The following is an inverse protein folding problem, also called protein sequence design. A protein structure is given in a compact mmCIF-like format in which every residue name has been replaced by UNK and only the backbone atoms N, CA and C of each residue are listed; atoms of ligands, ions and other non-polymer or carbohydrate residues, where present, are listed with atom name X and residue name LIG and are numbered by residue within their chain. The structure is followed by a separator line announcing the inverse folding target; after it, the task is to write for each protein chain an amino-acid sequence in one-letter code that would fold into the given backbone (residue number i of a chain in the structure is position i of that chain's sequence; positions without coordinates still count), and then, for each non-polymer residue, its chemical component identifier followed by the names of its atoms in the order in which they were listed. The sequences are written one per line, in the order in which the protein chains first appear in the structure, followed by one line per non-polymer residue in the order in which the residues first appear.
data_IF_044499810125
#
_entry.id   IF_044499810125
#
_cell.length_a   1.000
_cell.length_b   1.000
_cell.length_c   1.000
_cell.angle_alpha   90.00
_cell.angle_beta   90.00
_cell.angle_gamma   90.00
#
_symmetry.space_group_name_H-M   'P 1'
#
loop_
_entity.id
_entity.type
_entity.pdbx_description
1 polymer ?
#
# COMPACT_ATOMS: atom_id res chain seq x y z
N UNK A 1 -14.92 18.27 20.33
CA UNK A 1 -16.02 17.91 20.13
C UNK A 1 -15.63 16.16 20.23
N UNK A 2 -14.37 15.56 20.33
CA UNK A 2 -14.92 13.97 20.69
C UNK A 2 -15.06 14.13 22.50
N UNK A 3 -13.82 14.95 22.83
CA UNK A 3 -14.02 15.14 24.70
C UNK A 3 -15.08 15.41 24.94
N UNK A 4 -15.74 16.65 24.17
CA UNK A 4 -17.36 16.84 24.66
C UNK A 4 -18.30 15.79 24.56
N UNK A 5 -18.09 14.56 23.63
CA UNK A 5 -18.66 13.67 23.29
C UNK A 5 -18.65 12.46 24.66
N UNK A 6 -17.75 12.24 25.48
CA UNK A 6 -17.74 11.41 26.68
C UNK A 6 -18.19 11.00 27.56
N UNK A 7 -19.12 12.08 28.04
CA UNK A 7 -20.08 12.79 29.04
C UNK A 7 -21.43 11.95 29.02
N UNK A 8 -21.91 11.99 27.48
CA UNK A 8 -23.09 11.80 26.06
C UNK A 8 -23.14 10.18 26.32
N UNK A 9 -22.97 9.16 27.31
CA UNK A 9 -23.20 8.23 27.07
C UNK A 9 -24.50 7.43 25.91
N UNK A 10 -25.89 7.93 26.45
CA UNK A 10 -26.67 7.59 25.05
C UNK A 10 -26.55 8.04 23.71
N UNK A 11 -26.25 8.71 23.28
CA UNK A 11 -25.43 9.01 22.20
C UNK A 11 -24.83 8.62 21.45
N UNK A 12 -23.61 8.06 22.39
CA UNK A 12 -22.81 6.75 21.76
C UNK A 12 -23.04 5.41 21.46
N UNK A 13 -24.39 5.13 22.36
CA UNK A 13 -24.86 3.96 22.92
C UNK A 13 -25.98 4.26 21.23
N UNK A 14 -26.31 5.14 20.78
CA UNK A 14 -27.12 5.37 19.88
C UNK A 14 -26.25 5.50 18.73
N UNK A 15 -25.17 5.94 18.52
CA UNK A 15 -24.09 5.79 17.15
C UNK A 15 -23.63 4.30 16.88
N UNK A 16 -23.61 3.87 18.19
CA UNK A 16 -23.65 2.40 17.93
C UNK A 16 -24.29 1.51 17.20
N UNK A 17 -25.92 1.67 18.04
CA UNK A 17 -26.97 1.13 17.19
C UNK A 17 -26.96 1.78 15.71
N UNK A 18 -26.20 2.82 15.12
CA UNK A 18 -26.76 3.02 13.99
C UNK A 18 -25.80 1.90 12.54
N UNK A 19 -24.58 1.39 13.49
CA UNK A 19 -23.79 0.46 12.91
C UNK A 19 -24.28 -0.54 12.08
N UNK A 20 -26.13 -0.99 12.30
CA UNK A 20 -26.75 -1.51 11.69
C UNK A 20 -27.88 -0.63 10.74
N UNK A 21 -27.97 0.40 10.62
CA UNK A 21 -28.68 1.00 9.67
C UNK A 21 -27.87 1.29 7.87
N UNK A 22 -28.58 1.92 7.46
CA UNK A 22 -27.96 2.03 6.01
C UNK A 22 -26.15 2.61 5.70
N UNK A 23 -25.26 1.84 5.02
CA UNK A 23 -24.47 1.61 4.91
C UNK A 23 -23.65 3.46 4.98
N UNK A 24 -24.28 4.52 4.40
CA UNK A 24 -23.76 5.34 4.25
C UNK A 24 -23.83 5.97 5.93
N UNK A 25 -25.11 5.70 7.07
CA UNK A 25 -24.87 5.97 8.28
C UNK A 25 -23.83 4.86 8.75
N UNK A 26 -24.01 3.47 8.56
CA UNK A 26 -23.35 2.94 9.36
C UNK A 26 -21.43 3.64 9.36
N UNK A 27 -21.18 3.94 7.97
CA UNK A 27 -20.10 4.24 7.84
C UNK A 27 -19.23 5.91 8.74
N UNK A 28 -20.25 6.54 9.11
CA UNK A 28 -20.12 7.63 9.79
C UNK A 28 -20.09 7.40 11.35
N UNK A 29 -20.79 6.42 12.23
CA UNK A 29 -21.01 5.78 13.31
C UNK A 29 -19.79 5.48 13.34
N UNK A 30 -19.57 4.43 12.32
CA UNK A 30 -17.98 3.20 12.72
C UNK A 30 -16.88 4.69 12.51
N UNK A 31 -16.94 5.74 11.62
CA UNK A 31 -15.90 6.36 12.05
C UNK A 31 -15.96 7.26 13.63
N UNK A 32 -17.04 7.67 13.87
CA UNK A 32 -17.24 8.66 15.36
C UNK A 32 -16.69 7.51 16.04
N UNK A 33 -16.97 6.37 16.36
CA UNK A 33 -16.67 5.00 16.94
C UNK A 33 -15.23 4.76 17.17
N UNK A 34 -14.48 4.55 16.06
CA UNK A 34 -12.61 4.61 15.82
C UNK A 34 -12.48 5.68 16.35
N UNK A 35 -12.93 7.24 16.01
CA UNK A 35 -12.26 8.10 16.40
C UNK A 35 -12.27 8.15 18.24
N UNK A 36 -12.97 7.59 18.89
CA UNK A 36 -13.01 7.52 20.29
C UNK A 36 -11.55 6.59 20.69
N UNK A 37 -11.65 5.53 19.84
CA UNK A 37 -10.52 4.74 20.26
C UNK A 37 -9.11 5.14 19.97
N UNK A 38 -8.36 6.44 19.82
CA UNK A 38 -7.91 7.34 19.79
C UNK A 38 -7.07 8.04 20.76
N UNK A 39 -8.00 7.70 22.15
CA UNK A 39 -7.99 8.58 23.71
C UNK A 39 -7.97 7.09 24.46
N UNK A 40 -7.40 7.08 25.61
CA UNK A 40 -7.61 6.63 26.71
C UNK A 40 -9.63 6.28 27.23
N UNK A 41 -9.35 7.55 27.90
CA UNK A 41 -10.81 7.92 28.37
C UNK A 41 -11.90 7.22 26.96
N UNK A 42 -11.79 7.60 25.25
CA UNK A 42 -12.97 7.12 24.72
C UNK A 42 -12.65 5.90 24.81
N UNK A 43 -11.30 4.89 24.81
CA UNK A 43 -11.41 3.58 24.54
C UNK A 43 -12.21 3.17 26.44
N UNK A 44 -12.32 3.24 27.51
CA UNK A 44 -13.18 3.47 28.27
C UNK A 44 -14.12 3.65 28.41
N UNK A 45 -14.94 3.83 27.22
CA UNK A 45 -16.00 4.32 27.45
C UNK A 45 -16.59 3.83 26.30
N UNK A 46 -15.40 3.12 25.23
CA UNK A 46 -16.15 2.03 24.10
C UNK A 46 -16.71 1.22 24.74
N UNK A 47 -15.48 0.60 25.78
CA UNK A 47 -15.27 -0.52 26.08
C UNK A 47 -16.02 -1.12 27.79
N UNK A 48 -16.98 0.03 28.27
CA UNK A 48 -17.90 -0.11 29.35
C UNK A 48 -18.84 -1.10 28.64
N UNK A 49 -19.34 -1.90 29.92
CA UNK A 49 -20.23 -2.80 29.80
C UNK A 49 -21.33 -2.59 29.06
N UNK A 50 -22.07 -2.01 28.81
CA UNK A 50 -23.12 -1.08 28.34
C UNK A 50 -22.98 -0.58 26.87
N UNK A 51 -21.72 -0.03 26.80
CA UNK A 51 -21.76 -0.09 25.33
C UNK A 51 -21.09 -1.51 24.21
N UNK A 52 -20.53 -2.21 25.20
CA UNK A 52 -20.17 -3.70 24.74
C UNK A 52 -21.50 -4.63 24.46
N UNK A 53 -22.62 -3.99 25.50
CA UNK A 53 -23.65 -4.94 25.31
C UNK A 53 -24.55 -4.13 24.29
N UNK A 54 -24.15 -3.12 23.87
CA UNK A 54 -25.18 -2.46 22.56
C UNK A 54 -24.33 -2.70 21.52
N UNK A 55 -23.68 -3.18 21.12
CA UNK A 55 -22.48 -3.81 20.01
C UNK A 55 -22.51 -4.97 20.00
N UNK A 56 -22.99 -6.01 21.25
CA UNK A 56 -23.07 -7.32 20.90
C UNK A 56 -24.80 -7.34 20.18
N UNK A 57 -25.55 -6.51 20.89
CA UNK A 57 -26.78 -6.33 20.32
C UNK A 57 -27.21 -6.13 18.68
N UNK A 58 -26.05 -5.24 18.69
CA UNK A 58 -26.47 -4.48 17.20
C UNK A 58 -25.67 -6.04 16.42
N UNK A 59 -24.35 -6.90 16.54
CA UNK A 59 -23.88 -7.57 15.97
C UNK A 59 -24.77 -9.09 15.58
N UNK A 60 -25.65 -9.15 16.55
CA UNK A 60 -26.92 -10.20 16.34
C UNK A 60 -27.93 -10.01 15.50
N UNK A 61 -27.87 -9.11 14.51
CA UNK A 61 -29.34 -8.14 13.76
C UNK A 61 -28.65 -8.85 12.53
N UNK A 62 -27.56 -9.35 12.02
CA UNK A 62 -27.10 -9.65 10.38
C UNK A 62 -25.79 -10.27 10.67
N UNK A 63 -25.87 -10.97 9.44
CA UNK A 63 -23.99 -10.88 9.69
C UNK A 63 -23.35 -10.09 9.21
N UNK A 64 -24.22 -9.67 8.01
CA UNK A 64 -23.71 -7.92 7.40
C UNK A 64 -23.16 -7.45 8.63
N UNK A 65 -24.49 -7.28 9.49
CA UNK A 65 -24.21 -6.01 10.29
C UNK A 65 -23.06 -6.51 10.68
N UNK A 66 -23.14 -7.55 11.63
CA UNK A 66 -21.78 -8.42 12.71
C UNK A 66 -20.23 -7.98 11.93
N UNK A 67 -20.41 -8.19 10.92
CA UNK A 67 -19.00 -7.91 9.54
C UNK A 67 -18.18 -6.35 10.05
N UNK A 68 -19.99 -5.59 10.15
CA UNK A 68 -19.39 -3.91 10.27
C UNK A 68 -18.65 -3.86 11.43
N UNK A 69 -19.73 -4.72 12.34
CA UNK A 69 -19.20 -4.08 13.85
C UNK A 69 -17.57 -4.91 14.24
N UNK A 70 -17.32 -5.99 13.36
CA UNK A 70 -15.88 -6.54 13.33
C UNK A 70 -14.81 -5.69 12.63
N UNK A 71 -15.07 -4.62 11.25
CA UNK A 71 -14.14 -3.94 10.61
C UNK A 71 -13.98 -2.95 11.80
N UNK A 72 -15.10 -2.44 11.93
CA UNK A 72 -14.95 -0.96 12.74
C UNK A 72 -13.66 -1.30 14.26
N UNK A 73 -14.32 -2.71 14.92
CA UNK A 73 -13.01 -3.01 15.83
C UNK A 73 -11.86 -2.98 15.55
N UNK A 74 -11.53 -3.96 14.13
CA UNK A 74 -10.30 -3.96 13.68
C UNK A 74 -9.28 -2.56 13.06
N UNK A 75 -10.14 -1.57 12.96
CA UNK A 75 -9.48 -0.05 12.92
C UNK A 75 -8.80 0.06 14.22
N UNK A 76 -10.25 0.13 15.43
CA UNK A 76 -9.75 0.14 16.49
C UNK A 76 -8.66 -0.62 17.42
N UNK A 77 -7.84 -1.48 17.13
CA UNK A 77 -7.17 -2.68 17.41
C UNK A 77 -5.72 -1.93 16.99
N UNK A 78 -5.93 -1.23 15.41
CA UNK A 78 -4.63 -0.76 14.66
C UNK A 78 -4.30 0.07 15.33
N UNK A 79 -4.75 1.43 16.58
CA UNK A 79 -4.47 2.95 16.97
C UNK A 79 -3.84 2.36 17.27
N UNK A 80 -3.27 1.40 18.33
CA UNK A 80 -2.75 0.96 19.61
C UNK A 80 -2.81 -0.68 20.39
N UNK A 81 -1.67 -0.67 21.66
CA UNK A 81 -1.60 -2.03 21.64
C UNK A 81 -2.29 -2.25 22.71
N UNK A 82 -3.29 -0.60 23.82
CA UNK A 82 -3.87 -0.51 24.54
C UNK A 82 -5.46 -0.79 24.14
N UNK A 83 -6.00 -0.32 22.93
CA UNK A 83 -6.83 -0.86 21.56
C UNK A 83 -7.31 -1.93 21.80
N UNK A 84 -6.52 -2.55 21.40
CA UNK A 84 -6.49 -4.56 20.96
C UNK A 84 -6.70 -4.98 22.44
N UNK A 85 -6.02 -4.74 23.26
CA UNK A 85 -6.45 -5.30 24.42
C UNK A 85 -7.48 -5.07 24.93
N UNK A 86 -8.33 -3.43 25.23
CA UNK A 86 -9.63 -3.41 25.11
C UNK A 86 -10.61 -4.18 24.74
N UNK A 87 -10.01 -4.70 23.40
CA UNK A 87 -10.93 -5.02 22.43
C UNK A 87 -11.09 -6.96 22.51
N UNK A 88 -9.83 -6.99 22.92
CA UNK A 88 -9.53 -8.61 23.25
C UNK A 88 -10.81 -8.97 24.63
N UNK A 89 -9.91 -8.09 25.87
CA UNK A 89 -10.86 -8.11 26.94
C UNK A 89 -12.40 -8.08 27.04
N UNK A 90 -12.95 -7.38 25.75
CA UNK A 90 -13.95 -7.45 25.80
C UNK A 90 -15.13 -8.42 25.62
N UNK A 91 -14.13 -9.84 24.69
CA UNK A 91 -14.29 -10.99 23.84
C UNK A 91 -15.15 -10.67 22.98
N UNK A 92 -15.40 -9.45 21.57
CA UNK A 92 -15.68 -9.39 20.69
C UNK A 92 -14.33 -9.34 19.77
N UNK A 93 -13.10 -9.65 19.77
CA UNK A 93 -12.25 -9.94 19.09
C UNK A 93 -12.39 -11.33 19.08
N UNK A 94 -12.33 -11.82 20.13
CA UNK A 94 -12.10 -13.47 19.98
C UNK A 94 -13.37 -14.32 19.03
N UNK A 95 -14.67 -13.54 19.51
CA UNK A 95 -16.06 -13.58 18.41
C UNK A 95 -15.60 -13.32 16.91
N UNK A 96 -14.92 -12.74 16.29
CA UNK A 96 -14.24 -12.78 14.91
C UNK A 96 -12.97 -14.12 14.95
N UNK A 97 -12.17 -14.09 15.47
CA UNK A 97 -11.53 -14.90 15.32
C UNK A 97 -12.01 -16.64 15.44
N UNK A 98 -12.81 -16.91 16.33
CA UNK A 98 -14.05 -17.85 15.87
C UNK A 98 -14.84 -17.99 14.78
N UNK A 99 -14.82 -16.94 13.44
CA UNK A 99 -15.77 -16.93 12.21
C UNK A 99 -14.46 -17.70 11.51
N UNK A 100 -13.16 -17.76 11.85
CA UNK A 100 -12.27 -18.80 10.90
C UNK A 100 -12.28 -19.95 11.13
N UNK A 101 -12.61 -20.20 12.17
CA UNK A 101 -13.22 -22.20 12.43
C UNK A 101 -14.85 -22.21 11.91
N UNK A 102 -15.45 -21.69 11.95
CA UNK A 102 -16.81 -21.74 11.11
C UNK A 102 -16.61 -22.71 9.83
N UNK A 103 -17.87 -23.70 9.01
CA UNK A 103 -17.83 -24.07 8.09
C UNK A 103 -17.95 -23.38 6.63
N UNK A 104 -18.28 -22.28 6.72
CA UNK A 104 -19.58 -21.35 6.00
C UNK A 104 -18.00 -20.53 5.12
N UNK A 105 -17.21 -20.73 4.49
CA UNK A 105 -16.19 -20.91 3.22
C UNK A 105 -16.86 -18.81 3.07
N UNK A 106 -17.86 -18.25 3.50
CA UNK A 106 -17.94 -16.55 2.94
C UNK A 106 -18.03 -16.23 4.27
N UNK A 107 -18.34 -16.69 5.40
CA UNK A 107 -17.97 -16.12 6.58
C UNK A 107 -16.28 -16.30 7.13
N UNK A 108 -15.97 -17.24 6.37
CA UNK A 108 -14.27 -17.38 6.86
C UNK A 108 -13.63 -16.26 6.11
N UNK A 109 -14.49 -16.17 4.26
CA UNK A 109 -13.40 -15.38 3.96
C UNK A 109 -13.22 -13.71 4.35
N UNK A 110 -14.50 -13.55 4.77
CA UNK A 110 -14.48 -12.26 5.51
C UNK A 110 -13.98 -11.65 6.41
N UNK A 111 -14.00 -13.42 7.31
CA UNK A 111 -12.68 -12.73 8.62
C UNK A 111 -11.41 -12.95 8.05
N UNK A 112 -10.59 -13.88 7.31
CA UNK A 112 -9.48 -13.40 6.68
C UNK A 112 -9.20 -12.15 6.16
N UNK A 113 -10.15 -11.78 5.65
CA UNK A 113 -10.08 -10.41 5.05
C UNK A 113 -9.89 -9.24 6.31
N UNK A 114 -10.52 -9.37 6.98
CA UNK A 114 -10.69 -8.26 8.48
C UNK A 114 -9.24 -8.37 9.17
N UNK A 115 -8.54 -9.87 9.30
CA UNK A 115 -7.39 -10.16 9.64
C UNK A 115 -6.20 -9.98 9.03
N UNK A 116 -6.49 -9.96 8.24
CA UNK A 116 -5.45 -9.75 7.59
C UNK A 116 -5.06 -7.99 8.04
N UNK A 117 -6.00 -7.24 7.88
CA UNK A 117 -6.18 -6.18 8.03
C UNK A 117 -5.15 -5.34 9.50
N UNK A 118 -4.91 -6.30 10.35
CA UNK A 118 -4.73 -6.27 11.63
C UNK A 118 -3.04 -6.57 11.63
N UNK A 119 -2.93 -7.82 10.62
CA UNK A 119 -1.22 -7.84 10.53
C UNK A 119 -0.64 -6.67 9.75
N UNK A 120 -1.30 -5.65 9.22
CA UNK A 120 -0.59 -4.25 8.74
C UNK A 120 0.34 -3.66 10.18
N UNK A 121 -0.22 -4.47 11.09
CA UNK A 121 0.65 -3.51 12.46
C UNK A 121 1.56 -4.38 13.59
N UNK A 122 2.52 -4.26 13.94
CA UNK A 122 3.37 -4.83 14.69
C UNK A 122 2.54 -6.04 15.48
N UNK A 123 1.97 -5.18 16.63
CA UNK A 123 1.49 -5.44 17.67
C UNK A 123 0.04 -6.25 17.40
N UNK A 124 -0.52 -5.90 16.56
CA UNK A 124 -1.53 -6.66 15.56
C UNK A 124 -1.39 -8.04 14.84
N UNK A 125 -0.02 -7.77 14.53
CA UNK A 125 0.43 -9.37 14.33
C UNK A 125 0.96 -10.22 15.31
N UNK A 126 1.69 -10.01 16.34
CA UNK A 126 1.98 -10.21 17.38
C UNK A 126 0.76 -11.18 18.15
N UNK A 127 -0.40 -10.28 18.46
CA UNK A 127 -1.64 -10.92 18.76
C UNK A 127 -1.92 -12.38 17.84
N UNK A 128 -2.36 -12.18 16.52
CA UNK A 128 -2.76 -12.94 15.99
C UNK A 128 -2.00 -14.38 15.98
N UNK A 129 -0.60 -14.44 16.06
CA UNK A 129 0.34 -15.25 16.34
C UNK A 129 0.26 -16.10 17.83
N UNK A 130 -0.04 -15.58 18.54
CA UNK A 130 -0.63 -16.30 20.01
C UNK A 130 -1.46 -16.55 20.20
N UNK A 131 -2.82 -16.09 19.28
CA UNK A 131 -3.66 -16.72 19.50
C UNK A 131 -3.82 -18.27 18.13
N UNK A 132 -3.12 -18.00 17.60
CA UNK A 132 -2.94 -19.56 16.90
C UNK A 132 -3.50 -19.32 15.79
N UNK A 133 -4.14 -18.28 15.19
CA UNK A 133 -4.36 -17.65 13.87
C UNK A 133 -3.36 -17.89 12.87
N UNK A 134 -2.06 -17.45 12.97
CA UNK A 134 -1.22 -17.55 11.80
C UNK A 134 -1.00 -18.92 11.36
N UNK A 135 -0.62 -19.87 12.25
CA UNK A 135 -1.00 -21.26 12.22
C UNK A 135 -1.88 -21.88 11.39
N UNK A 136 -3.33 -21.58 11.79
CA UNK A 136 -4.10 -21.76 11.31
C UNK A 136 -4.94 -21.74 9.90
N UNK A 137 -4.43 -20.26 9.81
CA UNK A 137 -4.27 -19.77 8.17
C UNK A 137 -3.29 -20.29 7.70
N UNK A 138 -1.98 -20.87 7.72
CA UNK A 138 -1.13 -21.53 7.13
C UNK A 138 -1.51 -23.28 6.69
N UNK A 139 -2.23 -23.57 7.73
CA UNK A 139 -2.86 -25.26 7.34
C UNK A 139 -3.83 -24.94 6.19
N UNK A 140 -5.04 -23.93 6.29
CA UNK A 140 -5.74 -23.44 5.30
C UNK A 140 -5.56 -23.19 3.55
N UNK A 141 -3.76 -22.37 3.99
CA UNK A 141 -3.53 -22.11 2.89
C UNK A 141 -2.64 -23.85 2.12
N UNK A 142 -2.29 -24.57 2.90
CA UNK A 142 -2.12 -26.01 2.49
C UNK A 142 -2.24 -27.05 2.22
N UNK A 143 -3.90 -26.80 2.44
CA UNK A 143 -4.77 -27.38 2.07
C UNK A 143 -6.06 -27.33 1.00
N UNK A 144 -5.56 -25.45 0.00
CA UNK A 144 -6.35 -25.42 -0.77
C UNK A 144 -6.75 -26.34 -2.16
N UNK A 145 -5.65 -27.17 -2.22
CA UNK A 145 -6.11 -28.01 -3.47
C UNK A 145 -6.92 -28.93 -3.38
N UNK A 146 -7.48 -29.30 -2.17
CA UNK A 146 -7.96 -30.22 -1.18
C UNK A 146 -9.65 -29.85 -1.43
N UNK A 147 -9.50 -28.57 -1.12
CA UNK A 147 -10.65 -27.65 -0.98
C UNK A 147 -11.66 -27.28 -2.12
N UNK A 148 -12.72 -27.88 -2.33
CA UNK A 148 -13.79 -26.99 -3.61
C UNK A 148 -13.52 -26.07 -3.85
N UNK A 149 -14.06 -25.33 -2.53
CA UNK A 149 -13.76 -23.88 -2.63
C UNK A 149 -12.38 -22.97 -2.05
N UNK A 150 -11.60 -23.86 -1.94
CA UNK A 150 -9.94 -22.78 -2.07
C UNK A 150 -9.75 -21.88 -2.29
N UNK A 151 -10.26 -21.98 -4.09
CA UNK A 151 -9.90 -20.63 -4.41
C UNK A 151 -10.48 -19.17 -4.25
N UNK A 152 -11.89 -19.64 -3.35
CA UNK A 152 -12.36 -18.39 -3.07
C UNK A 152 -11.57 -17.54 -1.56
N UNK A 153 -10.93 -18.32 -1.08
CA UNK A 153 -10.04 -18.43 -0.13
C UNK A 153 -8.72 -17.79 0.09
N UNK A 154 -8.04 -18.13 -1.45
CA UNK A 154 -6.63 -17.73 -1.99
C UNK A 154 -6.29 -16.46 -1.78
N UNK A 155 -7.30 -15.26 -2.51
CA UNK A 155 -7.44 -13.98 -2.07
C UNK A 155 -7.34 -13.56 -0.93
N UNK A 156 -7.72 -13.70 0.22
CA UNK A 156 -7.68 -13.57 1.43
C UNK A 156 -5.98 -13.79 2.08
N UNK A 157 -6.02 -15.57 2.06
CA UNK A 157 -5.18 -16.06 2.73
C UNK A 157 -3.72 -15.53 2.11
N UNK A 158 -3.34 -14.91 0.63
CA UNK A 158 -2.29 -14.54 0.28
C UNK A 158 -2.08 -12.84 0.87
N UNK A 159 -3.22 -12.04 1.32
CA UNK A 159 -3.30 -10.45 1.47
C UNK A 159 -2.67 -10.65 3.21
N UNK A 160 -3.18 -11.89 3.63
CA UNK A 160 -2.59 -12.18 5.09
C UNK A 160 -1.13 -12.49 5.43
N UNK A 161 -0.73 -13.28 4.34
CA UNK A 161 0.94 -13.66 4.58
C UNK A 161 1.48 -13.07 3.79
N UNK A 162 1.06 -11.97 2.83
CA UNK A 162 1.67 -10.51 2.41
C UNK A 162 1.78 -9.83 3.67
N UNK A 163 1.09 -9.75 4.23
CA UNK A 163 0.74 -8.91 5.55
C UNK A 163 1.96 -9.65 6.56
N UNK A 164 1.87 -11.05 7.05
CA UNK A 164 3.23 -11.21 7.82
C UNK A 164 4.67 -11.54 6.97
N UNK A 165 4.66 -11.62 5.84
CA UNK A 165 5.85 -11.80 5.15
C UNK A 165 6.51 -9.55 5.05
N UNK A 166 5.45 -8.74 5.42
CA UNK A 166 6.05 -7.56 5.59
C UNK A 166 6.96 -7.43 7.04
N UNK A 167 6.83 -7.96 7.83
CA UNK A 167 7.18 -8.16 9.18
C UNK A 167 8.37 -9.18 9.15
N UNK A 168 8.23 -10.37 8.70
CA UNK A 168 8.97 -11.51 8.93
C UNK A 168 9.40 -11.73 7.64
N UNK A 169 9.79 -11.16 6.30
CA UNK A 169 9.98 -11.92 4.95
C UNK A 169 11.18 -13.09 4.87
N UNK A 170 12.09 -12.81 5.27
CA UNK A 170 13.04 -13.89 5.35
C UNK A 170 11.97 -15.12 6.32
N UNK A 171 11.96 -15.51 6.59
CA UNK A 171 11.46 -16.21 7.25
C UNK A 171 9.74 -16.85 6.50
N UNK A 172 9.19 -16.13 6.11
CA UNK A 172 7.75 -16.46 5.31
C UNK A 172 8.56 -16.89 3.46
N UNK A 173 8.93 -16.75 3.10
CA UNK A 173 9.77 -16.35 1.90
C UNK A 173 10.21 -17.99 1.92
N UNK A 174 11.08 -17.87 3.04
CA UNK A 174 12.29 -19.42 2.89
C UNK A 174 10.99 -20.60 3.06
N UNK A 175 10.17 -20.54 4.39
CA UNK A 175 9.15 -21.76 5.08
C UNK A 175 8.37 -21.93 3.98
N UNK A 176 7.18 -20.95 3.43
CA UNK A 176 6.05 -21.51 3.29
C UNK A 176 6.13 -20.88 1.68
N UNK A 177 6.38 -22.20 1.37
CA UNK A 177 6.33 -22.67 -0.31
C UNK A 177 5.27 -22.16 -0.73
N UNK A 178 3.93 -22.36 -0.18
CA UNK A 178 2.92 -22.11 -0.85
C UNK A 178 2.41 -21.04 -1.09
N UNK A 179 2.70 -20.08 -0.03
CA UNK A 179 2.90 -18.58 -0.11
C UNK A 179 3.01 -18.12 -1.61
N UNK A 180 5.04 -18.59 -1.74
CA UNK A 180 5.56 -18.07 -2.60
C UNK A 180 4.93 -18.66 -3.94
N UNK A 181 4.23 -19.70 -4.50
CA UNK A 181 4.06 -20.34 -5.36
C UNK A 181 2.47 -19.82 -6.02
N UNK A 182 1.65 -19.76 -5.18
CA UNK A 182 0.54 -18.67 -5.58
C UNK A 182 0.61 -17.56 -5.65
N UNK A 183 1.58 -16.80 -4.88
CA UNK A 183 2.09 -15.59 -5.06
C UNK A 183 2.84 -15.36 -6.63
N UNK A 184 3.43 -15.62 -7.03
CA UNK A 184 4.19 -16.01 -8.43
C UNK A 184 3.26 -16.39 -9.22
N UNK A 185 2.28 -17.56 -8.99
CA UNK A 185 1.93 -18.18 -10.30
C UNK A 185 0.50 -16.86 -10.67
N UNK A 186 0.47 -16.14 -9.43
CA UNK A 186 -1.34 -15.47 -9.42
C UNK A 186 -0.58 -14.63 -10.73
N UNK A 187 0.94 -14.22 -11.04
CA UNK A 187 1.50 -13.11 -11.67
C UNK A 187 1.08 -13.21 -13.11
N UNK A 188 0.84 -14.76 -13.63
CA UNK A 188 0.31 -14.94 -15.04
C UNK A 188 -1.14 -15.14 -14.83
N UNK A 189 -2.01 -15.06 -13.76
CA UNK A 189 -2.81 -15.90 -13.69
C UNK A 189 -3.88 -14.95 -14.75
N UNK A 190 -4.65 -15.76 -15.30
CA UNK A 190 -5.98 -15.03 -16.23
C UNK A 190 -7.50 -14.16 -15.18
N UNK A 191 -7.58 -14.79 -14.05
CA UNK A 191 -7.83 -13.46 -13.09
C UNK A 191 -7.57 -12.81 -12.57
N UNK A 192 -8.22 -11.38 -12.73
CA UNK A 192 -7.42 -9.59 -12.73
C UNK A 192 -7.53 -9.55 -11.54
N UNK A 193 -8.01 -10.46 -10.45
CA UNK A 193 -8.52 -10.10 -8.87
C UNK A 193 -7.12 -11.03 -8.78
N UNK A 194 -6.38 -11.82 -8.81
CA UNK A 194 -5.43 -12.59 -8.53
C UNK A 194 -4.31 -11.87 -9.02
N UNK A 195 -4.57 -11.60 -10.16
CA UNK A 195 -3.29 -11.02 -10.63
C UNK A 195 -2.71 -9.77 -10.07
N UNK A 196 -4.10 -8.40 -9.32
CA UNK A 196 -3.67 -7.42 -8.97
C UNK A 196 -3.28 -7.77 -7.32
N UNK A 197 -3.85 -8.67 -6.79
CA UNK A 197 -3.49 -8.94 -4.91
C UNK A 197 -1.76 -9.57 -5.59
N UNK A 198 -1.56 -10.14 -6.32
CA UNK A 198 0.00 -11.13 -6.63
C UNK A 198 0.51 -9.81 -6.49
N UNK A 199 0.23 -8.92 -7.97
CA UNK A 199 1.82 -7.88 -8.07
C UNK A 199 1.87 -7.07 -6.85
N UNK A 200 0.59 -6.73 -5.86
CA UNK A 200 0.49 -5.71 -5.08
C UNK A 200 1.36 -6.49 -3.89
N UNK A 201 0.98 -7.63 -3.54
CA UNK A 201 2.26 -8.43 -2.59
C UNK A 201 3.51 -8.72 -3.22
N UNK A 202 3.98 -9.00 -4.24
CA UNK A 202 5.43 -8.67 -4.08
C UNK A 202 6.01 -7.38 -4.51
N UNK A 203 5.20 -6.31 -4.27
CA UNK A 203 5.35 -4.90 -4.35
C UNK A 203 5.44 -4.71 -2.47
N UNK A 204 4.69 -5.34 -1.86
CA UNK A 204 4.57 -5.01 -0.74
C UNK A 204 5.65 -5.81 0.51
N UNK A 205 6.04 -6.85 -0.19
CA UNK A 205 6.69 -7.21 0.73
C UNK A 205 8.53 -6.75 0.20
N UNK A 206 8.32 -6.17 -0.91
CA UNK A 206 9.74 -5.68 -0.99
C UNK A 206 9.57 -4.38 -1.15
N UNK A 207 9.13 -3.79 0.09
CA UNK A 207 9.07 -2.04 -0.05
C UNK A 207 10.15 -1.75 1.65
N UNK A 208 10.69 -3.15 1.81
CA UNK A 208 11.87 -3.18 3.48
C UNK A 208 12.89 -3.42 2.17
N UNK A 209 14.35 -3.29 2.91
CA UNK A 209 15.87 -3.80 2.57
C UNK A 209 15.72 -5.24 2.66
N UNK A 210 14.90 -6.29 4.09
CA UNK A 210 14.68 -7.65 4.14
C UNK A 210 13.84 -7.96 3.11
N UNK A 211 12.88 -7.73 2.91
CA UNK A 211 11.78 -7.87 1.42
C UNK A 211 12.74 -7.76 0.39
N UNK A 212 13.51 -6.73 0.02
CA UNK A 212 14.00 -7.17 -1.40
C UNK A 212 15.05 -8.04 -1.16
N UNK A 213 15.65 -8.70 -0.17
CA UNK A 213 17.22 -9.76 -0.06
C UNK A 213 16.01 -11.06 0.04
N UNK A 214 15.37 -11.16 0.56
CA UNK A 214 14.14 -12.43 1.01
C UNK A 214 13.69 -13.08 -0.62
N UNK A 215 13.48 -12.05 -1.31
CA UNK A 215 12.71 -11.60 -2.77
C UNK A 215 13.87 -12.30 -3.95
N UNK A 216 14.93 -11.48 -3.61
CA UNK A 216 16.20 -12.33 -4.39
C UNK A 216 16.66 -13.24 -4.34
N UNK A 217 16.32 -13.75 -3.15
CA UNK A 217 16.32 -15.23 -3.07
C UNK A 217 16.00 -16.12 -3.55
N UNK A 218 14.92 -15.87 -4.11
CA UNK A 218 13.93 -16.85 -4.69
C UNK A 218 14.98 -16.87 -6.83
N UNK A 219 15.38 -16.60 -6.27
CA UNK A 219 16.22 -16.50 -7.66
C UNK A 219 15.75 -16.38 -8.76
N UNK A 220 15.10 -17.52 -9.77
CA UNK A 220 14.81 -17.57 -10.97
C UNK A 220 13.25 -17.05 -10.77
N UNK A 221 12.70 -17.88 -9.96
CA UNK A 221 11.21 -17.13 -9.64
C UNK A 221 10.77 -15.56 -9.49
N UNK A 222 11.77 -14.66 -8.55
CA UNK A 222 11.97 -13.54 -8.77
C UNK A 222 12.04 -13.15 -9.81
N UNK A 223 12.93 -13.05 -10.66
CA UNK A 223 13.38 -13.04 -12.13
C UNK A 223 12.40 -12.77 -12.97
N UNK A 224 11.44 -14.19 -13.01
CA UNK A 224 10.14 -14.51 -13.85
C UNK A 224 8.93 -13.22 -13.45
N UNK A 225 9.14 -13.02 -12.41
CA UNK A 225 8.23 -12.24 -11.45
C UNK A 225 8.23 -10.78 -12.04
N UNK A 226 9.54 -10.40 -11.81
CA UNK A 226 9.74 -8.59 -12.37
C UNK A 226 9.46 -9.01 -14.12
N UNK A 227 9.85 -9.80 -14.85
CA UNK A 227 9.79 -9.82 -16.29
C UNK A 227 7.83 -9.52 -16.38
N UNK A 228 6.86 -10.33 -15.33
CA UNK A 228 5.62 -10.58 -15.34
C UNK A 228 5.33 -9.14 -15.34
N UNK A 229 6.06 -7.98 -14.19
CA UNK A 229 5.12 -7.26 -13.85
C UNK A 229 5.59 -6.16 -14.78
N UNK A 230 6.78 -6.63 -15.80
CA UNK A 230 7.27 -5.36 -16.87
C UNK A 230 6.10 -5.90 -17.80
N UNK A 231 5.95 -6.69 -18.12
CA UNK A 231 4.34 -7.06 -19.14
C UNK A 231 3.19 -6.55 -18.71
N UNK A 232 2.77 -6.75 -17.25
CA UNK A 232 1.64 -5.67 -16.81
C UNK A 232 1.89 -4.16 -16.85
N UNK A 233 2.80 -3.59 -17.31
CA UNK A 233 2.94 -2.22 -17.13
C UNK A 233 2.89 -1.36 -18.23
N UNK A 234 3.03 -2.47 -19.31
CA UNK A 234 3.16 -2.25 -20.44
C UNK A 234 1.56 -2.70 -21.47
N UNK A 235 1.07 -3.81 -20.66
CA UNK A 235 -0.12 -4.66 -21.34
C UNK A 235 -1.61 -4.65 -20.89
N UNK A 236 -1.55 -4.67 -19.33
CA UNK A 236 -2.42 -4.95 -18.99
C UNK A 236 -3.40 -3.66 -18.79
N UNK A 237 -5.22 -3.48 -18.53
CA UNK A 237 -5.69 -2.66 -17.81
C UNK A 237 -5.35 -1.57 -17.06
N UNK A 238 -5.70 -0.02 -17.22
CA UNK A 238 -4.87 1.08 -16.87
C UNK A 238 -4.63 0.84 -15.14
N UNK A 239 -6.30 0.60 -14.52
CA UNK A 239 -6.34 0.36 -12.93
C UNK A 239 -4.89 -0.92 -12.63
N UNK A 240 -4.61 -1.95 -13.58
CA UNK A 240 -3.84 -3.16 -13.39
C UNK A 240 -2.41 -2.23 -13.27
N UNK A 241 -2.05 -1.60 -14.61
CA UNK A 241 -0.80 -0.97 -14.96
C UNK A 241 -0.10 -0.43 -13.95
N UNK A 242 -1.67 0.62 -13.19
CA UNK A 242 -1.22 1.45 -11.95
C UNK A 242 -0.59 0.54 -10.87
N UNK A 243 -0.98 -0.22 -10.61
CA UNK A 243 -0.57 -1.32 -9.61
C UNK A 243 0.71 -1.81 -9.81
N UNK A 244 0.65 -2.18 -11.10
CA UNK A 244 2.28 -3.02 -11.44
C UNK A 244 3.21 -1.98 -11.24
N UNK A 245 3.32 -0.43 -11.71
CA UNK A 245 4.46 0.72 -11.21
C UNK A 245 4.36 0.77 -10.00
N UNK A 246 3.31 0.83 -9.09
CA UNK A 246 3.53 1.13 -7.67
C UNK A 246 4.48 -0.05 -7.25
N UNK A 247 4.11 -1.41 -7.74
CA UNK A 247 4.87 -2.42 -7.20
C UNK A 247 6.49 -2.41 -8.08
N UNK A 248 6.99 -1.96 -9.20
CA UNK A 248 7.93 -1.62 -9.91
C UNK A 248 8.42 -0.23 -8.58
N UNK A 249 7.81 1.14 -8.04
CA UNK A 249 7.94 1.79 -7.30
C UNK A 249 9.13 1.28 -6.07
N UNK A 250 8.05 0.27 -5.33
CA UNK A 250 8.42 -0.63 -3.92
C UNK A 250 9.41 -1.42 -4.10
N UNK A 251 9.94 -2.35 -5.51
CA UNK A 251 11.30 -2.77 -5.43
C UNK A 251 12.18 -2.47 -5.87
N UNK A 252 11.92 -1.13 -6.45
CA UNK A 252 13.36 -0.24 -6.65
C UNK A 252 14.21 0.66 -5.96
N UNK A 253 13.10 1.70 -4.76
CA UNK A 253 13.08 1.91 -4.29
C UNK A 253 13.78 1.87 -2.92
N UNK A 254 15.15 2.78 -3.02
CA UNK A 254 16.01 2.70 -1.67
C UNK A 254 16.48 3.56 -0.80
N UNK A 255 16.35 4.21 0.30
CA UNK A 255 16.35 5.67 0.81
C UNK A 255 17.84 5.62 1.29
N UNK A 256 18.47 7.27 1.37
CA UNK A 256 19.41 6.84 1.43
C UNK A 256 20.62 6.35 2.45
N UNK A 257 20.19 5.83 3.38
CA UNK A 257 20.16 5.34 4.33
C UNK A 257 20.71 3.65 3.74
N UNK A 258 19.89 3.60 3.20
CA UNK A 258 19.51 1.33 2.21
C UNK A 258 20.73 1.47 1.02
N UNK A 259 21.64 2.72 0.45
CA UNK A 259 22.25 2.70 -0.69
C UNK A 259 23.23 1.84 -0.83
N UNK A 260 23.51 0.20 -0.56
CA UNK A 260 24.91 -0.02 -0.54
C UNK A 260 24.79 -0.08 -2.16
N UNK A 261 26.19 -0.54 -2.17
CA UNK A 261 26.88 -1.35 -3.46
C UNK A 261 25.67 -2.36 -4.23
N UNK A 262 25.65 -2.82 -3.62
CA UNK A 262 24.49 -4.37 -3.49
C UNK A 262 23.37 -4.36 -3.57
N UNK A 263 22.80 -3.45 -2.65
CA UNK A 263 21.35 -3.42 -2.90
C UNK A 263 21.16 -2.46 -4.65
N UNK A 264 21.70 -1.27 -4.81
CA UNK A 264 22.15 -0.58 -5.83
C UNK A 264 22.16 -1.30 -7.04
N UNK A 265 22.71 -2.08 -7.38
CA UNK A 265 22.88 -3.19 -8.36
C UNK A 265 21.81 -4.62 -8.22
N UNK A 266 21.70 -4.75 -6.91
CA UNK A 266 19.80 -5.83 -7.13
C UNK A 266 18.59 -4.93 -7.86
N UNK A 267 18.37 -3.40 -7.25
CA UNK A 267 17.51 -2.54 -8.16
C UNK A 267 17.52 -2.11 -8.91
N UNK A 268 19.02 -1.58 -9.72
CA UNK A 268 19.01 -1.44 -11.03
C UNK A 268 18.82 -2.60 -11.91
N UNK A 269 19.29 -4.19 -11.55
CA UNK A 269 19.05 -5.20 -12.64
C UNK A 269 17.43 -5.62 -12.36
N UNK A 270 16.48 -5.52 -11.16
CA UNK A 270 14.98 -5.75 -11.73
C UNK A 270 14.04 -4.72 -12.47
N UNK A 271 15.32 -3.56 -12.27
CA UNK A 271 14.29 -2.41 -13.26
C UNK A 271 14.98 -2.19 -14.67
N UNK A 272 15.78 -2.80 -15.31
CA UNK A 272 15.89 -3.64 -16.34
C UNK A 272 15.44 -4.84 -16.93
N UNK A 273 14.93 -5.55 -16.03
CA UNK A 273 14.45 -6.77 -16.40
C UNK A 273 13.10 -6.22 -16.74
N UNK A 274 12.12 -5.04 -16.51
CA UNK A 274 10.71 -4.97 -16.61
C UNK A 274 11.09 -5.26 -18.09
N UNK A 275 11.37 -4.45 -18.90
CA UNK A 275 11.74 -4.70 -20.61
C UNK A 275 13.15 -4.51 -21.07
N UNK A 276 12.84 -4.66 -22.27
CA UNK A 276 14.27 -4.44 -23.06
C UNK A 276 15.27 -3.14 -23.12
N UNK A 277 13.75 -2.04 -23.24
CA UNK A 277 14.19 -0.73 -22.96
C UNK A 277 13.33 0.40 -22.02
N UNK A 278 13.51 -0.47 -20.45
CA UNK A 278 12.82 0.31 -19.25
C UNK A 278 12.45 1.28 -19.10
N UNK A 279 13.68 2.38 -19.43
CA UNK A 279 13.29 4.13 -19.05
C UNK A 279 12.38 4.19 -20.03
N UNK A 280 13.13 4.27 -21.52
CA UNK A 280 12.22 4.40 -22.94
C UNK A 280 10.61 4.27 -22.27
N UNK A 281 10.19 2.58 -21.91
CA UNK A 281 8.90 2.27 -21.32
C UNK A 281 8.36 3.38 -20.16
N UNK A 282 9.18 3.50 -19.54
CA UNK A 282 8.61 4.62 -18.68
C UNK A 282 8.47 6.02 -18.72
N UNK A 283 9.02 6.62 -19.99
CA UNK A 283 8.74 7.73 -20.05
C UNK A 283 7.64 7.50 -21.35
N UNK A 284 7.94 6.44 -21.84
CA UNK A 284 5.97 6.22 -22.67
C UNK A 284 5.17 6.73 -22.28
N UNK A 285 4.82 5.99 -21.05
CA UNK A 285 3.71 5.98 -19.85
C UNK A 285 3.82 7.11 -19.00
N UNK A 286 5.26 8.13 -19.02
CA UNK A 286 4.91 9.81 -18.52
C UNK A 286 3.99 10.77 -19.61
N UNK A 287 4.10 10.09 -21.27
CA UNK A 287 3.89 10.68 -22.44
C UNK A 287 2.67 10.82 -22.31
N UNK A 288 1.36 9.52 -21.79
CA UNK A 288 0.37 9.43 -21.64
C UNK A 288 -0.54 10.24 -21.08
N UNK A 289 -1.56 10.63 -22.26
CA UNK A 289 -2.57 11.83 -21.26
C UNK A 289 -3.64 11.11 -20.39
N UNK A 290 -3.38 10.16 -19.54
CA UNK A 290 -3.84 9.71 -18.08
C UNK A 290 -3.35 10.03 -16.90
N UNK A 291 -4.01 10.75 -16.66
CA UNK A 291 -3.60 11.14 -15.14
C UNK A 291 -2.71 10.64 -13.84
N UNK A 292 -3.93 9.36 -13.88
CA UNK A 292 -3.24 8.56 -12.33
C UNK A 292 -2.02 7.43 -13.15
N UNK A 293 -2.02 7.00 -14.47
CA UNK A 293 -1.00 6.21 -15.08
C UNK A 293 0.33 7.36 -14.95
N UNK A 294 0.01 8.40 -15.43
CA UNK A 294 1.29 9.36 -15.24
C UNK A 294 2.16 9.57 -14.04
N UNK A 295 0.94 9.89 -12.88
CA UNK A 295 0.86 9.93 -11.36
C UNK A 295 2.25 8.81 -11.33
N UNK A 296 1.83 7.56 -11.28
CA UNK A 296 2.15 6.53 -10.91
C UNK A 296 3.40 6.26 -11.50
N UNK A 297 3.46 6.49 -12.69
CA UNK A 297 5.05 6.46 -13.80
C UNK A 297 5.80 7.47 -12.95
N UNK A 298 5.50 9.00 -12.66
CA UNK A 298 6.52 10.11 -11.68
C UNK A 298 6.91 9.23 -10.17
N UNK A 299 6.23 8.46 -9.54
CA UNK A 299 6.36 7.60 -8.55
C UNK A 299 7.14 6.79 -8.87
N UNK A 300 7.81 5.92 -9.32
CA UNK A 300 8.93 5.41 -10.52
C UNK A 300 10.31 6.12 -10.78
N UNK A 301 9.90 7.58 -11.88
CA UNK A 301 11.23 8.78 -11.53
C UNK A 301 11.16 8.61 -10.11
N UNK A 302 10.67 8.79 -9.57
CA UNK A 302 11.08 9.52 -8.31
C UNK A 302 11.94 9.11 -7.23
N UNK A 303 11.56 7.32 -7.17
CA UNK A 303 12.29 6.37 -6.45
C UNK A 303 13.66 6.13 -7.47
N UNK A 304 13.70 5.96 -8.51
CA UNK A 304 15.14 6.03 -9.23
C UNK A 304 16.14 7.36 -9.30
N UNK A 305 15.48 8.30 -9.44
CA UNK A 305 15.65 9.43 -9.08
C UNK A 305 16.89 9.85 -7.52
N UNK A 306 16.41 9.15 -6.35
CA UNK A 306 16.88 9.09 -5.01
C UNK A 306 18.13 7.86 -5.75
N UNK A 307 18.81 7.74 -6.36
CA UNK A 307 19.52 6.93 -6.85
C UNK A 307 20.77 7.17 -7.84
N UNK A 308 21.66 7.08 -8.16
CA UNK A 308 22.87 7.51 -8.38
C UNK A 308 22.82 6.87 -9.47
N UNK A 309 22.23 5.21 -9.69
CA UNK A 309 22.21 4.64 -11.26
C UNK A 309 20.74 5.08 -11.80
N UNK A 310 19.46 5.18 -11.11
CA UNK A 310 18.83 5.94 -12.18
C UNK A 310 18.78 7.70 -12.58
N UNK A 311 20.10 8.29 -11.51
CA UNK A 311 19.59 9.75 -11.92
C UNK A 311 20.64 9.90 -13.51
N UNK A 312 21.76 8.37 -13.34
CA UNK A 312 22.73 8.18 -14.74
C UNK A 312 21.72 7.62 -15.95
N UNK A 313 21.04 7.08 -15.35
CA UNK A 313 19.58 6.81 -16.90
C UNK A 313 18.95 7.61 -17.19
N UNK A 314 18.43 8.85 -16.17
CA UNK A 314 17.58 9.93 -16.80
C UNK A 314 18.57 10.66 -17.01
N UNK A 315 19.80 11.15 -17.24
CA UNK A 315 21.16 12.27 -17.61
C UNK A 315 21.07 11.92 -19.14
N UNK A 316 21.27 10.17 -19.25
CA UNK A 316 21.61 9.76 -20.76
C UNK A 316 20.50 9.85 -21.59
N UNK A 317 19.58 10.07 -20.95
CA UNK A 317 18.23 9.78 -22.01
C UNK A 317 17.71 11.06 -22.02
N UNK A 318 17.54 11.11 -23.59
CA UNK A 318 17.90 11.94 -24.66
C UNK A 318 16.26 13.05 -24.09
N UNK A 319 16.33 14.34 -24.09
CA UNK A 319 15.10 14.77 -23.98
C UNK A 319 15.21 15.11 -22.31
N UNK A 320 15.28 14.17 -21.31
CA UNK A 320 14.74 14.46 -20.39
C UNK A 320 15.21 15.33 -19.51
N UNK A 321 16.29 15.83 -19.30
CA UNK A 321 16.80 17.62 -18.83
C UNK A 321 15.36 18.58 -19.07
N UNK A 322 15.21 18.75 -20.11
CA UNK A 322 14.77 19.57 -21.08
C UNK A 322 13.24 19.06 -20.67
N UNK A 323 12.52 18.30 -20.23
CA UNK A 323 11.31 17.44 -19.89
C UNK A 323 11.16 18.18 -18.42
N UNK A 324 11.80 17.72 -17.71
CA UNK A 324 12.05 18.22 -16.52
C UNK A 324 11.94 19.46 -16.15
N UNK A 325 12.86 20.74 -16.88
CA UNK A 325 12.77 22.04 -16.55
C UNK A 325 11.50 22.40 -16.97
N UNK A 326 10.95 21.95 -18.03
CA UNK A 326 9.46 22.88 -19.09
C UNK A 326 8.51 22.22 -18.02
N UNK A 327 7.96 23.60 -17.44
CA UNK A 327 6.39 23.63 -16.72
C UNK A 327 5.35 23.08 -17.57
N UNK A 328 5.52 23.18 -18.65
CA UNK A 328 4.42 22.79 -20.15
C UNK A 328 3.43 21.29 -20.70
N UNK A 329 4.79 20.56 -19.89
CA UNK A 329 4.75 19.62 -19.67
C UNK A 329 3.86 18.60 -19.37
N UNK A 330 2.98 19.54 -17.90
CA UNK A 330 2.02 19.05 -17.19
C UNK A 330 0.61 19.97 -17.11
N UNK A 331 -0.04 19.21 -17.12
CA UNK A 331 -1.85 20.12 -17.41
C UNK A 331 -2.11 20.01 -16.24
N UNK A 332 -2.60 18.96 -15.60
CA UNK A 332 -3.49 18.72 -14.22
C UNK A 332 -2.33 19.23 -12.90
N UNK A 333 -3.41 19.09 -11.90
CA UNK A 333 -2.74 19.78 -10.76
C UNK A 333 -1.63 18.51 -10.06
N UNK A 334 -2.38 17.27 -10.30
CA UNK A 334 -2.05 16.19 -9.86
C UNK A 334 -0.82 15.88 -10.38
N UNK A 335 -0.66 15.92 -11.73
CA UNK A 335 0.69 15.45 -12.29
C UNK A 335 1.55 16.82 -12.73
N UNK A 336 1.54 17.33 -12.26
CA UNK A 336 2.02 18.82 -12.03
C UNK A 336 2.65 18.38 -10.49
N UNK A 337 1.66 18.44 -9.32
CA UNK A 337 2.26 17.94 -8.18
C UNK A 337 3.28 16.87 -8.14
N UNK A 338 3.06 15.53 -8.74
CA UNK A 338 4.07 14.65 -9.34
C UNK A 338 5.19 14.83 -9.98
N UNK A 339 5.16 15.63 -10.61
CA UNK A 339 6.39 15.66 -11.18
C UNK A 339 7.25 16.71 -10.43
N UNK A 340 6.62 17.52 -9.92
CA UNK A 340 7.56 18.02 -8.93
C UNK A 340 8.32 17.54 -7.73
N UNK A 341 7.72 16.53 -7.31
CA UNK A 341 8.05 15.40 -6.66
C UNK A 341 9.64 14.90 -6.70
N UNK A 342 9.54 14.31 -8.53
CA UNK A 342 10.37 14.19 -9.14
C UNK A 342 11.88 15.28 -8.95
N UNK A 343 11.69 16.28 -9.51
CA UNK A 343 12.34 17.84 -9.19
C UNK A 343 12.91 18.08 -7.50
N UNK A 344 12.23 17.98 -6.75
CA UNK A 344 12.61 18.01 -5.80
C UNK A 344 13.32 16.97 -5.31
N UNK A 345 13.31 15.68 -5.58
CA UNK A 345 14.10 14.53 -5.25
C UNK A 345 15.25 14.53 -5.51
N UNK A 346 15.80 15.15 -6.73
CA UNK A 346 16.96 15.35 -7.79
C UNK A 346 17.41 16.58 -6.93
N UNK A 347 16.92 17.82 -6.45
CA UNK A 347 17.06 18.65 -6.15
C UNK A 347 17.63 18.60 -4.32
N UNK A 348 17.41 17.51 -3.47
CA UNK A 348 17.44 17.23 -2.44
C UNK A 348 18.99 16.00 -2.30
N UNK A 349 18.87 15.29 -3.64
CA UNK A 349 19.56 13.91 -3.69
C UNK A 349 21.33 14.57 -3.77
N UNK A 350 22.29 13.70 -2.66
CA UNK A 350 23.63 14.44 -2.33
C UNK A 350 24.26 13.99 -3.68
N UNK A 351 23.71 12.97 -4.41
CA UNK A 351 24.89 12.21 -5.83
C UNK A 351 24.51 13.31 -7.18
N UNK A 352 23.09 14.16 -6.69
CA UNK A 352 22.77 14.79 -8.18
C UNK A 352 23.55 15.53 -9.02
N UNK A 353 24.28 16.40 -8.29
CA UNK A 353 25.70 17.29 -8.95
C UNK A 353 26.50 16.64 -9.01
N UNK A 354 26.86 15.75 -9.20
CA UNK A 354 27.94 14.50 -9.99
C UNK A 354 27.68 13.61 -10.88
N UNK A 355 26.23 13.41 -10.87
CA UNK A 355 25.58 12.77 -12.16
C UNK A 355 25.34 13.78 -13.21
N UNK A 356 24.83 15.26 -13.08
CA UNK A 356 23.67 16.04 -13.40
C UNK A 356 24.59 17.35 -14.17
N UNK A 357 26.05 17.78 -13.03
CA UNK A 357 26.45 18.72 -13.18
C UNK A 357 25.73 20.15 -12.65
N UNK A 358 26.60 20.51 -11.65
CA UNK A 358 26.45 21.82 -11.17
C UNK A 358 25.27 23.03 -11.46
N UNK A 359 25.97 23.09 -13.26
CA UNK A 359 24.77 24.04 -13.96
C UNK A 359 23.56 24.00 -13.53
N UNK A 360 23.25 22.74 -13.96
CA UNK A 360 21.70 21.92 -14.06
C UNK A 360 21.45 22.11 -12.43
N UNK A 361 22.20 21.59 -11.87
CA UNK A 361 21.56 21.25 -10.50
C UNK A 361 21.22 22.45 -9.83
N UNK A 362 21.92 23.76 -10.13
CA UNK A 362 21.21 25.25 -9.52
C UNK A 362 19.57 25.30 -10.21
N UNK A 363 19.67 25.10 -11.95
CA UNK A 363 18.31 25.27 -11.89
C UNK A 363 17.63 24.54 -11.40
N UNK A 364 17.40 23.29 -11.38
CA UNK A 364 16.38 22.27 -10.79
C UNK A 364 16.38 22.55 -9.03
N UNK A 365 17.39 22.82 -8.20
CA UNK A 365 17.06 23.84 -7.08
C UNK A 365 16.11 24.92 -7.28
N UNK A 366 16.58 25.93 -7.88
CA UNK A 366 15.56 27.23 -8.21
C UNK A 366 13.85 26.85 -8.47
N UNK A 367 13.58 25.73 -9.19
CA UNK A 367 12.56 25.60 -9.54
C UNK A 367 12.06 24.56 -8.65
N UNK A 368 12.57 23.95 -7.88
CA UNK A 368 11.84 23.07 -6.46
C UNK A 368 11.54 24.16 -5.60
N UNK A 369 12.06 25.18 -5.70
CA UNK A 369 11.51 26.39 -4.15
C UNK A 369 10.43 27.10 -4.93
N UNK A 370 10.80 27.33 -6.28
CA UNK A 370 9.59 28.23 -6.70
C UNK A 370 8.16 26.94 -6.92
N UNK A 371 8.16 26.23 -6.58
CA UNK A 371 6.74 25.03 -6.56
C UNK A 371 6.13 24.43 -8.11
N UNK A 372 5.00 23.54 -7.71
CA UNK A 372 4.51 23.71 -9.32
C UNK A 372 3.33 24.21 -9.63
N UNK A 373 3.18 25.11 -9.51
CA UNK A 373 2.40 26.22 -10.01
C UNK A 373 2.78 27.82 -9.92
N UNK A 374 4.18 27.82 -10.02
CA UNK A 374 4.66 29.43 -10.08
C UNK A 374 4.30 29.53 -11.52
N UNK A 375 4.01 30.62 -11.71
CA UNK A 375 4.37 31.16 -13.28
C UNK A 375 5.08 32.40 -12.89
N UNK A 376 5.78 32.49 -14.28
CA UNK A 376 7.12 33.91 -14.62
C UNK A 376 6.16 34.82 -14.95
N UNK A 377 5.67 35.72 -13.93
CA UNK A 377 5.11 36.93 -14.47
C UNK A 377 5.67 38.04 -15.54
N UNK A 378 5.61 37.72 -16.48
CA UNK A 378 6.19 38.72 -17.75
C UNK A 378 5.54 40.09 -17.56
N UNK A 379 6.19 41.15 -17.19
CA UNK A 379 5.87 42.35 -17.17
C UNK A 379 5.65 42.56 -19.19
N UNK A 380 4.50 42.93 -19.62
CA UNK A 380 4.56 43.46 -21.01
C UNK A 380 4.22 44.89 -21.08
N UNK A 381 5.80 45.31 -21.22
CA UNK A 381 6.33 46.69 -21.22
C UNK A 381 5.41 47.30 -23.00
N UNK A 382 4.11 47.99 -22.77
CA UNK A 382 3.45 48.71 -23.71
C UNK A 382 4.49 49.60 -24.24
N UNK A 383 4.59 49.56 -25.49
CA UNK A 383 5.34 50.11 -26.37
C UNK A 383 4.58 51.10 -26.44
N UNK A 384 4.09 52.35 -25.58
CA UNK A 384 2.91 53.67 -26.15
C UNK A 384 3.71 54.15 -28.09
N UNK A 385 3.32 53.78 -28.93
CA UNK A 385 3.58 54.51 -30.22
C UNK A 385 3.68 55.83 -30.20
N UNK A 386 4.61 56.30 -30.59
CA UNK A 386 4.58 58.09 -31.08
C UNK A 386 3.75 59.06 -32.30
#
# INVERSE_FOLDING_TARGET
VIDELLPHREVLQKTASLLSDEIQVANLASKILINLGRTHQGLAVLFSNQMIHCLEQVSNISDTVRFRVYEMLIQICKLSLAALENTHNSGLLQQLLNEVHKDDVLIQLNAIEMLSDLTMVDHGLVYLDQQGIVGKLESMMGDLDSNPLGNLLLPGLTKFFGGVARFHPKEVCSSNKTFVNSVFEGLSSRDLTQKSISVQTVGFIGESVEGKMALDKLGNTMIHGVKLIGTMVREAPSELRIKALDTVCSITKLQIAEQTDELQKLTEKWFNLLSNNSFETLMSLVRQPFTDLRCSAHCVLQSLALQPWGQTLMNNYPGFTEFLLDRSTEKTKETKESKFTVIRTIAESPTAVDVFGQPYIVQVKAMALQGPFFVQTQSEVAFEGE
#
